data_IF_393674441483
#
_entry.id   IF_393674441483
#
_cell.length_a   1.000
_cell.length_b   1.000
_cell.length_c   1.000
_cell.angle_alpha   90.00
_cell.angle_beta   90.00
_cell.angle_gamma   90.00
#
_symmetry.space_group_name_H-M   'P 1'
#
loop_
_entity.id
_entity.type
_entity.pdbx_description
1 polymer ?
#
# COMPACT_ATOMS: atom_id res chain seq x y z
N UNK A 1 13.92 4.81 10.27
CA UNK A 1 14.04 3.92 8.39
C UNK A 1 13.22 3.58 8.01
N UNK A 2 12.99 3.37 6.44
CA UNK A 2 12.04 2.41 5.89
C UNK A 2 12.82 1.51 5.75
N UNK A 3 12.43 -0.01 5.92
CA UNK A 3 13.00 -1.13 5.10
C UNK A 3 11.93 -1.74 4.36
N UNK A 4 12.26 -1.71 2.95
CA UNK A 4 11.13 -2.79 2.50
C UNK A 4 11.67 -3.98 2.31
N UNK A 5 10.40 -5.15 2.43
CA UNK A 5 10.25 -5.88 1.96
C UNK A 5 10.08 -6.70 0.72
N UNK A 6 10.68 -7.63 0.54
CA UNK A 6 10.08 -8.65 -0.41
C UNK A 6 9.20 -9.29 -0.37
N UNK A 7 8.01 -9.13 -1.10
CA UNK A 7 6.24 -9.59 -0.98
C UNK A 7 6.56 -11.05 -0.66
N UNK A 8 7.74 -12.20 -1.17
CA UNK A 8 7.93 -13.20 -1.15
C UNK A 8 8.29 -13.94 0.18
N UNK A 9 8.58 -12.92 0.95
CA UNK A 9 8.94 -13.22 2.36
C UNK A 9 8.42 -12.74 3.62
N UNK A 10 6.42 -12.25 2.82
CA UNK A 10 6.00 -10.97 3.80
C UNK A 10 5.28 -12.61 4.49
N UNK A 11 5.12 -12.12 6.20
CA UNK A 11 4.06 -13.25 7.04
C UNK A 11 3.43 -12.46 7.61
N UNK A 12 1.86 -12.99 7.71
CA UNK A 12 0.83 -12.79 8.03
C UNK A 12 0.77 -12.44 9.78
N UNK A 13 1.62 -13.32 10.29
CA UNK A 13 2.19 -13.64 11.78
C UNK A 13 2.88 -12.36 12.34
N UNK A 14 3.66 -11.79 11.37
CA UNK A 14 4.87 -10.93 11.25
C UNK A 14 3.75 -9.34 11.79
N UNK A 15 2.16 -9.09 11.79
CA UNK A 15 1.34 -8.16 11.67
C UNK A 15 1.13 -7.79 13.30
N UNK A 16 1.18 -7.03 14.08
CA UNK A 16 0.57 -6.41 15.02
C UNK A 16 -0.57 -5.08 14.41
N UNK A 17 -1.98 -5.85 14.90
CA UNK A 17 -2.26 -4.15 14.86
C UNK A 17 -2.47 -3.75 16.54
N UNK A 18 -2.49 -2.21 16.13
CA UNK A 18 -2.54 -1.22 17.26
C UNK A 18 -3.97 -0.95 17.60
N UNK A 19 -4.46 -0.61 18.86
CA UNK A 19 -5.49 -0.05 19.47
C UNK A 19 -6.09 0.74 18.59
N UNK A 20 -7.57 0.69 18.11
CA UNK A 20 -8.15 1.00 17.34
C UNK A 20 -8.63 3.24 17.74
N UNK A 21 -8.30 4.06 16.71
CA UNK A 21 -8.64 5.14 16.91
C UNK A 21 -9.32 5.65 16.11
N UNK A 22 -10.45 7.07 16.81
CA UNK A 22 -11.21 7.63 16.03
C UNK A 22 -10.57 8.17 15.01
N UNK A 23 -10.79 7.39 13.87
CA UNK A 23 -10.38 8.24 12.17
C UNK A 23 -10.37 9.21 12.07
N UNK A 24 -9.67 10.01 12.27
CA UNK A 24 -9.63 11.51 11.19
C UNK A 24 -9.96 12.23 10.01
N UNK A 25 -10.09 11.14 9.29
CA UNK A 25 -10.12 11.36 7.67
C UNK A 25 -11.76 11.40 7.40
N UNK A 26 -12.36 10.07 8.05
CA UNK A 26 -13.78 9.33 7.69
C UNK A 26 -14.15 9.43 9.22
N UNK A 27 -15.87 9.26 8.89
CA UNK A 27 -16.55 8.76 10.42
C UNK A 27 -15.77 6.90 10.34
N UNK A 28 -16.08 6.70 11.38
CA UNK A 28 -15.13 5.09 11.63
C UNK A 28 -14.11 5.07 12.58
N UNK A 29 -13.17 4.34 12.59
CA UNK A 29 -11.97 3.90 13.04
C UNK A 29 -10.91 3.40 12.60
N UNK A 30 -9.27 3.80 12.90
CA UNK A 30 -7.99 3.08 12.36
C UNK A 30 -7.40 2.29 13.19
N UNK A 31 -6.94 1.20 12.87
CA UNK A 31 -5.59 0.55 13.85
C UNK A 31 -4.94 0.53 12.72
N UNK A 32 -3.65 0.83 13.50
CA UNK A 32 -2.55 0.90 12.62
C UNK A 32 -1.68 -0.33 12.53
N UNK A 33 -1.26 -0.78 11.58
CA UNK A 33 -0.12 -1.96 11.47
C UNK A 33 1.37 -1.70 11.54
N UNK A 34 1.46 -2.54 12.45
CA UNK A 34 3.36 -2.52 12.80
C UNK A 34 3.24 -4.05 12.05
N UNK A 35 4.70 -3.98 11.07
CA UNK A 35 5.03 -5.32 11.14
C UNK A 35 6.50 -6.07 12.03
N UNK A 36 6.81 -6.90 12.43
CA UNK A 36 7.60 -7.02 13.04
C UNK A 36 8.24 -8.36 13.05
N UNK A 37 9.60 -8.28 13.26
CA UNK A 37 10.28 -10.23 13.36
C UNK A 37 10.94 -10.09 14.50
N UNK A 38 12.30 -10.55 14.72
CA UNK A 38 13.42 -11.22 15.66
C UNK A 38 14.20 -9.80 15.56
N UNK A 39 14.44 -9.10 14.41
CA UNK A 39 15.51 -8.44 14.13
C UNK A 39 14.53 -7.04 14.38
N UNK A 40 13.62 -6.76 13.97
CA UNK A 40 12.88 -4.83 13.13
C UNK A 40 11.61 -4.77 13.66
N UNK A 41 11.33 -3.85 14.10
CA UNK A 41 10.17 -3.97 13.61
C UNK A 41 9.86 -2.04 13.24
N UNK A 42 8.93 -2.95 12.09
CA UNK A 42 8.54 -1.36 10.99
C UNK A 42 6.89 -0.82 11.44
N UNK A 43 6.86 0.44 11.36
CA UNK A 43 5.40 1.52 11.21
C UNK A 43 4.43 0.96 10.72
N UNK A 44 5.25 0.36 9.36
CA UNK A 44 4.00 0.12 8.28
C UNK A 44 5.04 -0.96 7.32
N UNK A 45 4.05 -1.50 6.62
CA UNK A 45 4.65 -2.57 5.92
C UNK A 45 4.71 -1.97 4.56
N UNK A 46 5.99 -2.36 3.74
CA UNK A 46 6.72 -1.14 2.59
C UNK A 46 6.90 -2.72 1.75
N UNK A 47 6.50 -2.82 0.57
CA UNK A 47 6.08 -3.93 -0.75
C UNK A 47 7.12 -3.07 -1.70
N UNK A 48 8.24 -3.27 -2.37
CA UNK A 48 8.63 -3.00 -3.99
C UNK A 48 7.74 -3.20 -4.75
N UNK A 49 7.83 -2.16 -5.52
CA UNK A 49 6.74 -1.80 -6.86
C UNK A 49 7.12 -2.02 -7.95
N UNK A 50 8.04 -3.17 -8.49
CA UNK A 50 8.27 -3.14 -10.01
C UNK A 50 7.37 -3.17 -10.92
N UNK A 51 6.33 -1.83 -10.87
CA UNK A 51 5.46 -2.58 -12.31
C UNK A 51 5.45 -1.72 -13.15
N UNK A 52 5.56 -2.41 -14.82
CA UNK A 52 5.95 -1.84 -15.92
C UNK A 52 4.87 -1.06 -16.12
N UNK A 53 5.77 0.19 -16.08
CA UNK A 53 4.77 1.90 -16.48
C UNK A 53 4.34 1.78 -17.75
N UNK A 54 3.58 2.50 -18.33
CA UNK A 54 3.05 3.17 -19.17
C UNK A 54 3.50 4.16 -19.42
N UNK A 55 2.79 5.32 -18.77
CA UNK A 55 3.72 6.70 -18.42
C UNK A 55 2.94 7.56 -17.07
N UNK A 56 3.17 8.11 -16.86
CA UNK A 56 2.88 9.20 -15.77
C UNK A 56 1.90 10.32 -16.19
N UNK A 57 0.83 10.53 -16.10
CA UNK A 57 -0.33 11.57 -16.21
C UNK A 57 -0.21 12.41 -15.20
N UNK A 58 0.24 13.83 -15.34
CA UNK A 58 0.08 15.01 -14.55
C UNK A 58 -1.20 15.43 -14.49
N UNK A 59 -1.93 15.38 -13.52
CA UNK A 59 -3.66 16.21 -13.41
C UNK A 59 -3.17 17.19 -12.45
N UNK A 60 -3.35 17.98 -12.43
CA UNK A 60 -3.07 19.43 -11.93
C UNK A 60 -1.77 18.94 -10.55
N UNK A 61 -2.25 18.75 -9.39
CA UNK A 61 -1.23 18.41 -8.18
C UNK A 61 -1.23 17.11 -7.98
N UNK A 62 -1.27 16.20 -8.75
CA UNK A 62 -1.16 14.56 -8.88
C UNK A 62 -0.70 14.32 -9.73
N UNK A 63 0.58 12.91 -9.58
CA UNK A 63 0.63 12.40 -10.68
C UNK A 63 -0.08 11.00 -10.64
N UNK A 64 -0.42 10.50 -11.84
CA UNK A 64 -1.00 8.70 -11.71
C UNK A 64 -0.17 8.34 -12.73
N UNK A 65 0.05 7.44 -11.73
CA UNK A 65 1.11 6.48 -12.62
C UNK A 65 -0.37 5.63 -13.32
N UNK A 66 -0.08 5.14 -14.91
CA UNK A 66 -0.66 4.64 -15.68
C UNK A 66 -0.15 3.15 -16.30
N UNK A 67 -0.58 1.74 -16.01
CA UNK A 67 -0.12 0.53 -16.69
C UNK A 67 -1.12 -0.15 -16.82
N UNK A 68 -0.60 -1.55 -17.77
CA UNK A 68 -1.80 -2.72 -17.82
C UNK A 68 -1.36 -3.66 -16.73
N UNK A 69 -2.49 -3.80 -15.83
CA UNK A 69 -2.83 -5.22 -15.00
C UNK A 69 -2.60 -6.22 -15.55
N UNK A 70 -3.31 -6.52 -16.58
CA UNK A 70 -3.19 -8.00 -16.69
C UNK A 70 -2.32 -8.28 -18.38
N UNK A 71 -0.96 -7.36 -18.09
CA UNK A 71 0.39 -7.88 -18.84
C UNK A 71 1.09 -8.70 -18.45
N UNK A 72 1.96 -9.50 -18.91
CA UNK A 72 2.45 -10.76 -18.45
C UNK A 72 3.23 -10.33 -17.10
N UNK A 73 3.96 -9.16 -17.44
CA UNK A 73 4.78 -8.46 -16.47
C UNK A 73 3.92 -8.07 -15.17
N UNK A 74 3.31 -7.70 -15.21
CA UNK A 74 2.41 -6.44 -14.10
C UNK A 74 1.42 -7.67 -13.47
N UNK A 75 0.85 -8.78 -13.67
CA UNK A 75 -0.63 -10.10 -13.66
C UNK A 75 -0.12 -10.21 -12.13
N UNK A 76 1.31 -11.01 -11.89
CA UNK A 76 1.64 -11.69 -10.81
C UNK A 76 1.68 -11.18 -9.75
N UNK A 77 2.44 -9.53 -10.11
CA UNK A 77 2.71 -8.49 -9.01
C UNK A 77 1.14 -7.86 -8.29
N UNK A 78 0.58 -7.60 -9.46
CA UNK A 78 -1.10 -7.53 -9.11
C UNK A 78 -1.66 -8.06 -8.31
N UNK A 79 -1.51 -9.69 -8.68
CA UNK A 79 -2.44 -10.93 -7.86
C UNK A 79 -2.14 -10.84 -6.55
N UNK A 80 -0.30 -11.19 -6.61
CA UNK A 80 0.03 -11.14 -4.73
C UNK A 80 -0.53 -9.68 -4.14
N UNK A 81 -0.32 -8.85 -4.57
CA UNK A 81 -0.67 -7.61 -3.55
C UNK A 81 -2.31 -7.61 -3.27
N UNK A 82 -3.06 -7.81 -4.40
CA UNK A 82 -4.54 -8.32 -3.90
C UNK A 82 -4.63 -9.20 -2.85
N UNK A 83 -4.42 -10.71 -2.99
CA UNK A 83 -4.35 -11.67 -2.26
C UNK A 83 -3.97 -11.31 -0.43
N UNK A 84 -2.52 -10.27 -0.74
CA UNK A 84 -1.78 -9.86 0.59
C UNK A 84 -3.08 -9.16 1.02
N UNK A 85 -3.83 -7.84 0.77
CA UNK A 85 -4.48 -6.79 0.91
C UNK A 85 -6.33 -7.68 1.45
N UNK A 86 -6.00 -8.69 0.81
CA UNK A 86 -7.56 -9.42 1.61
C UNK A 86 -6.96 -10.34 2.73
N UNK A 87 -5.94 -10.71 3.01
CA UNK A 87 -5.45 -11.56 4.20
C UNK A 87 -5.15 -10.93 4.78
N UNK A 88 -4.57 -9.76 4.77
CA UNK A 88 -4.87 -8.53 6.55
C UNK A 88 -6.19 -8.42 6.49
N UNK A 89 -6.86 -7.98 5.82
CA UNK A 89 -8.30 -7.72 6.44
C UNK A 89 -8.82 -8.63 7.18
N UNK A 90 -9.19 -10.22 6.42
CA UNK A 90 -9.98 -11.14 7.09
C UNK A 90 -8.92 -11.68 8.16
N UNK A 91 -7.61 -11.26 8.51
CA UNK A 91 -6.79 -11.89 9.46
C UNK A 91 -7.56 -11.00 11.21
N UNK A 92 -7.66 -9.57 10.50
CA UNK A 92 -7.93 -8.57 11.19
C UNK A 92 -9.30 -9.24 11.83
N UNK A 93 -10.26 -9.20 10.59
CA UNK A 93 -11.96 -9.34 10.74
C UNK A 93 -11.35 -10.75 12.13
N UNK A 94 -11.01 -12.16 11.86
CA UNK A 94 -11.20 -13.04 12.80
C UNK A 94 -10.44 -12.66 14.26
N UNK A 95 -9.61 -11.79 14.31
CA UNK A 95 -8.94 -11.41 15.93
C UNK A 95 -9.83 -10.76 16.70
N UNK A 96 -10.38 -9.79 15.81
CA UNK A 96 -11.84 -8.67 16.27
C UNK A 96 -13.09 -9.12 16.65
N UNK A 97 -13.30 -10.33 15.74
CA UNK A 97 -14.66 -11.13 15.66
C UNK A 97 -15.37 -10.09 14.64
N UNK A 98 -15.09 -9.33 13.73
CA UNK A 98 -15.97 -8.52 13.24
C UNK A 98 -16.84 -9.17 11.97
N UNK A 99 -17.78 -8.89 11.72
CA UNK A 99 -18.34 -9.39 10.32
C UNK A 99 -18.75 -7.82 9.19
N UNK A 100 -17.82 -7.30 9.60
CA UNK A 100 -17.96 -6.27 7.99
C UNK A 100 -18.04 -6.08 6.64
N UNK A 101 -18.40 -5.72 5.35
CA UNK A 101 -17.79 -6.00 4.33
C UNK A 101 -16.64 -5.44 4.17
N UNK A 102 -15.88 -6.29 3.29
CA UNK A 102 -14.37 -6.61 3.32
C UNK A 102 -14.45 -5.47 1.64
N UNK A 103 -13.69 -4.42 1.95
CA UNK A 103 -13.21 -3.29 0.93
C UNK A 103 -12.05 -3.21 0.40
N UNK A 104 -11.11 -4.10 -0.95
CA UNK A 104 -10.08 -4.21 -1.00
C UNK A 104 -10.31 -3.14 -2.19
N UNK A 105 -9.71 -1.55 -1.74
CA UNK A 105 -9.07 -0.64 -2.33
C UNK A 105 -8.45 -1.02 -3.42
N UNK A 106 -7.01 -1.01 -2.61
CA UNK A 106 -5.59 -1.79 -3.22
C UNK A 106 -5.97 -2.42 -4.68
N UNK A 107 -6.26 -3.45 -4.21
CA UNK A 107 -7.07 -3.85 -5.38
C UNK A 107 -7.73 -3.51 -6.69
N UNK A 108 -8.67 -3.09 -6.26
CA UNK A 108 -9.27 -2.15 -6.80
C UNK A 108 -8.50 -0.98 -8.03
N UNK A 109 -7.86 -0.22 -7.39
CA UNK A 109 -6.79 0.13 -7.97
C UNK A 109 -6.03 0.38 -8.64
N UNK A 110 -5.16 -1.50 -8.39
CA UNK A 110 -4.45 -2.32 -9.34
C UNK A 110 -4.84 -3.06 -10.13
N UNK A 111 -6.22 -3.09 -10.72
CA UNK A 111 -7.10 -3.40 -11.76
C UNK A 111 -7.20 -2.56 -12.23
N UNK A 112 -7.81 -1.36 -12.33
CA UNK A 112 -8.23 -0.33 -12.91
C UNK A 112 -6.93 0.11 -13.70
N UNK A 113 -5.31 0.11 -13.56
CA UNK A 113 -4.11 0.21 -14.26
C UNK A 113 -3.90 2.14 -13.64
N UNK A 114 -4.35 2.52 -12.97
CA UNK A 114 -4.50 3.86 -12.68
C UNK A 114 -4.05 3.72 -10.88
N UNK A 115 -3.06 4.29 -10.40
CA UNK A 115 -2.24 4.61 -9.51
C UNK A 115 -2.03 6.10 -9.00
N UNK A 116 -2.44 6.65 -7.94
CA UNK A 116 -2.32 7.85 -7.46
C UNK A 116 -0.71 7.77 -6.81
N UNK A 117 0.44 8.39 -7.34
CA UNK A 117 1.74 8.49 -6.57
C UNK A 117 1.72 9.65 -5.49
N UNK A 118 2.50 9.30 -4.63
CA UNK A 118 2.58 10.61 -3.64
C UNK A 118 4.56 11.01 -3.77
N UNK A 119 4.73 11.56 -3.90
CA UNK A 119 6.15 12.37 -3.89
C UNK A 119 6.21 12.37 -2.19
N UNK A 120 7.54 11.83 -1.82
CA UNK A 120 7.65 11.83 -0.48
C UNK A 120 8.41 13.61 -0.14
N UNK A 121 8.91 13.83 -1.12
CA UNK A 121 9.62 15.36 -1.43
C UNK A 121 9.46 16.33 -1.90
N UNK A 122 8.85 17.07 -1.26
CA UNK A 122 8.75 19.11 -1.92
C UNK A 122 9.53 19.34 -3.01
N UNK A 123 8.65 19.87 -3.47
CA UNK A 123 9.40 20.92 -4.97
C UNK A 123 10.49 21.71 -4.02
N UNK A 124 11.68 21.83 -5.02
CA UNK A 124 12.68 22.87 -5.05
C UNK A 124 13.95 22.23 -5.31
N UNK A 125 14.47 21.00 -5.77
CA UNK A 125 15.42 20.69 -5.74
C UNK A 125 15.87 19.78 -7.57
N UNK A 126 15.48 20.89 -8.40
CA UNK A 126 16.18 20.37 -9.67
C UNK A 126 16.06 18.81 -10.36
N UNK A 127 15.24 19.60 -11.54
CA UNK A 127 15.81 18.03 -12.60
C UNK A 127 17.56 16.83 -12.58
N UNK A 128 17.05 16.13 -12.07
CA UNK A 128 17.53 14.63 -12.05
C UNK A 128 16.42 14.08 -12.84
N UNK A 129 17.11 14.05 -14.11
CA UNK A 129 16.42 13.60 -15.50
C UNK A 129 16.72 11.95 -15.54
N UNK A 130 17.97 11.90 -14.66
CA UNK A 130 18.66 10.19 -15.27
C UNK A 130 18.68 9.52 -14.08
N UNK A 131 17.45 9.15 -12.99
CA UNK A 131 17.53 8.07 -12.00
C UNK A 131 16.54 7.37 -12.29
N UNK A 132 16.88 5.94 -11.99
CA UNK A 132 15.96 4.61 -11.70
C UNK A 132 14.39 5.01 -10.82
N UNK A 133 13.94 5.90 -11.15
CA UNK A 133 12.97 5.85 -10.01
C UNK A 133 12.43 4.60 -9.66
N UNK A 134 12.14 4.31 -8.13
CA UNK A 134 11.40 2.86 -7.74
C UNK A 134 10.22 3.63 -7.21
N UNK A 135 9.51 2.57 -7.11
CA UNK A 135 7.92 2.66 -6.36
C UNK A 135 7.77 1.77 -5.72
N UNK A 136 7.15 1.83 -4.44
CA UNK A 136 7.32 1.65 -2.93
C UNK A 136 5.32 1.27 -2.74
N UNK A 137 5.03 0.02 -2.49
CA UNK A 137 3.45 0.48 -1.96
C UNK A 137 3.86 0.20 -0.50
N UNK A 138 3.19 1.50 0.11
CA UNK A 138 2.89 1.12 1.96
C UNK A 138 1.70 0.97 2.00
N UNK A 139 1.32 0.09 2.84
CA UNK A 139 0.27 -0.69 3.81
C UNK A 139 0.91 -0.16 5.44
N UNK A 140 -0.11 0.60 5.86
CA UNK A 140 -0.40 1.62 7.29
C UNK A 140 -1.35 1.12 8.03
N UNK A 141 -2.46 0.20 8.06
CA UNK A 141 -3.58 0.35 8.89
C UNK A 141 -4.69 0.29 8.17
N UNK A 142 -5.77 -0.61 8.77
CA UNK A 142 -7.02 -0.97 9.16
C UNK A 142 -7.87 -0.20 9.02
N UNK A 143 -8.81 0.61 8.29
CA UNK A 143 -9.81 1.40 8.73
C UNK A 143 -10.93 0.43 8.69
N UNK A 144 -12.15 1.12 9.13
CA UNK A 144 -13.70 0.59 9.36
C UNK A 144 -14.30 1.86 9.53
N UNK A 145 -15.38 1.32 8.88
CA UNK A 145 -17.18 2.28 8.81
C UNK A 145 -17.39 1.53 9.94
N UNK A 146 -19.41 2.13 9.55
CA UNK A 146 -19.74 0.65 10.60
C UNK A 146 -20.15 0.01 9.69
N UNK A 147 -19.94 -0.27 8.53
CA UNK A 147 -20.72 -1.06 7.48
C UNK A 147 -19.57 -2.21 6.84
N UNK A 148 -18.12 -1.26 6.57
CA UNK A 148 -17.12 -1.78 5.59
C UNK A 148 -15.81 -1.73 6.34
N UNK A 149 -15.19 -2.18 6.21
CA UNK A 149 -13.76 -2.87 6.15
C UNK A 149 -12.74 -2.57 5.22
N UNK A 150 -11.61 -2.34 5.23
CA UNK A 150 -10.71 -2.08 4.30
C UNK A 150 -8.99 -1.43 5.08
N UNK A 151 -8.32 -1.60 4.33
CA UNK A 151 -6.41 -1.22 4.52
C UNK A 151 -6.43 0.05 3.71
N UNK A 152 -5.62 0.73 4.40
CA UNK A 152 -4.71 1.98 4.01
C UNK A 152 -3.68 2.04 2.84
N UNK A 153 -3.37 2.52 2.28
CA UNK A 153 -2.25 2.57 1.05
C UNK A 153 -1.67 3.28 0.66
N UNK A 154 -0.61 3.35 0.60
CA UNK A 154 0.08 4.70 -0.57
C UNK A 154 1.13 4.45 -1.65
N UNK A 155 1.26 4.56 -2.80
CA UNK A 155 1.98 4.59 -3.79
C UNK A 155 3.18 5.41 -3.19
N UNK A 156 4.54 5.46 -3.19
CA UNK A 156 5.36 6.90 -2.47
C UNK A 156 6.65 6.27 -4.03
N UNK A 157 7.50 7.40 -4.27
CA UNK A 157 8.61 7.53 -4.79
C UNK A 157 9.71 6.87 -4.38
N UNK A 158 10.96 6.30 -4.88
CA UNK A 158 11.93 5.91 -4.23
C UNK A 158 13.31 5.88 -4.72
N UNK A 159 14.38 7.29 -4.29
CA UNK A 159 15.48 7.00 -5.46
C UNK A 159 16.76 6.31 -4.77
N UNK A 160 17.28 5.72 -5.82
CA UNK A 160 18.92 4.98 -5.19
C UNK A 160 19.90 5.90 -4.72
N UNK A 161 19.71 5.48 -3.28
CA UNK A 161 20.57 6.27 -2.50
C UNK A 161 22.40 5.84 -3.59
#
# INVERSE_FOLDING_TARGET
MNIVLDISNFQLSNIIFLENKRNIIMDGTFSKIIYTNAFISLNSIYFYFPIEIQHIEKIVNKNIMKFYPSSVNNMPLVQELSKIEYRIIEYYKQINKIEKKTVCLLTKQLYSGNLKIYKDYSDNSKKCSNYNIKYIVKLSGIWETHDEIGITYKIIESYPV
#
